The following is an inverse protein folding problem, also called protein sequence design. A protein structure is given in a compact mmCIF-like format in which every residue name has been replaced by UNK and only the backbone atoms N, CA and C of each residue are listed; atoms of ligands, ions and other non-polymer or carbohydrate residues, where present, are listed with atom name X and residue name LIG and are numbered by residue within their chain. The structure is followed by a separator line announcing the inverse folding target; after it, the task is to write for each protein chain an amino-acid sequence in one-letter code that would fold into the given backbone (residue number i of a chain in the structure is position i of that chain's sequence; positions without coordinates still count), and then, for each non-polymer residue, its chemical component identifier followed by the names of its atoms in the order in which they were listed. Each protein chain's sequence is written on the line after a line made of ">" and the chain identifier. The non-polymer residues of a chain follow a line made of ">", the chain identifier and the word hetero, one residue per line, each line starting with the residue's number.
data_IF_784833857155
#
_entry.id   IF_784833857155
#
_cell.length_a   1.000
_cell.length_b   1.000
_cell.length_c   1.000
_cell.angle_alpha   90.00
_cell.angle_beta   90.00
_cell.angle_gamma   90.00
#
_symmetry.space_group_name_H-M   'P 1'
#
loop_
_entity.id
_entity.type
_entity.pdbx_description
1 polymer ?
#
# COMPACT_ATOMS: atom_id res chain seq x y z
N UNK A 1 19.69 -10.06 13.18
CA UNK A 1 19.72 -10.49 14.19
C UNK A 1 19.52 -11.99 14.04
N UNK A 2 20.28 -12.72 14.43
CA UNK A 2 20.69 -14.54 14.19
C UNK A 2 19.20 -15.14 14.95
N UNK A 3 18.51 -15.73 14.16
CA UNK A 3 17.56 -16.68 15.24
C UNK A 3 17.49 -17.06 16.33
N UNK A 4 18.87 -17.53 17.15
CA UNK A 4 18.77 -18.17 18.30
C UNK A 4 18.65 -17.52 19.09
N UNK A 5 19.48 -15.96 18.78
CA UNK A 5 19.56 -14.97 20.15
C UNK A 5 18.35 -14.51 19.89
N UNK A 6 17.30 -14.66 19.34
CA UNK A 6 16.21 -13.69 19.07
C UNK A 6 15.03 -14.89 19.95
N UNK A 7 15.56 -15.91 19.93
CA UNK A 7 14.74 -17.26 20.39
C UNK A 7 15.12 -16.92 21.80
N UNK A 8 16.21 -16.65 22.23
CA UNK A 8 17.04 -16.64 23.51
C UNK A 8 16.32 -15.02 24.45
N UNK A 9 16.38 -14.08 23.85
CA UNK A 9 15.56 -13.09 24.47
C UNK A 9 14.25 -13.27 24.55
N UNK A 10 13.57 -13.68 23.92
CA UNK A 10 11.33 -14.13 23.73
C UNK A 10 11.47 -15.33 25.30
N UNK A 11 12.32 -16.29 25.12
CA UNK A 11 12.42 -17.38 26.48
C UNK A 11 13.20 -16.64 27.79
N UNK A 12 13.88 -15.90 27.56
CA UNK A 12 14.85 -15.25 28.90
C UNK A 12 13.45 -13.99 29.52
N UNK A 13 12.81 -13.63 28.57
CA UNK A 13 12.04 -12.07 28.71
C UNK A 13 10.71 -12.53 29.84
N UNK A 14 10.50 -13.25 30.30
CA UNK A 14 9.53 -13.61 31.75
C UNK A 14 10.17 -14.03 32.88
N UNK A 15 11.11 -15.04 32.64
CA UNK A 15 11.15 -15.63 33.55
C UNK A 15 12.61 -13.95 34.62
N UNK A 16 13.21 -14.06 34.03
CA UNK A 16 14.31 -12.63 34.19
C UNK A 16 13.98 -11.29 33.80
N UNK A 17 12.69 -11.03 33.34
CA UNK A 17 12.36 -9.64 33.77
C UNK A 17 11.07 -9.29 33.81
N UNK A 18 10.33 -9.99 34.05
CA UNK A 18 8.67 -10.19 34.03
C UNK A 18 8.14 -9.75 32.77
N UNK A 19 8.57 -9.80 31.90
CA UNK A 19 8.14 -9.04 30.78
C UNK A 19 7.50 -9.82 29.67
N UNK A 20 6.57 -9.54 28.50
CA UNK A 20 6.48 -10.33 27.18
C UNK A 20 6.37 -9.67 26.03
N UNK A 21 6.87 -9.97 25.32
CA UNK A 21 6.85 -9.26 23.89
C UNK A 21 5.43 -9.68 23.06
N UNK A 22 4.96 -8.71 23.10
CA UNK A 22 3.67 -9.03 22.22
C UNK A 22 3.66 -8.12 20.53
N UNK A 23 4.97 -7.92 20.47
CA UNK A 23 4.78 -7.45 18.85
C UNK A 23 5.97 -7.75 18.17
N UNK A 24 6.21 -8.19 16.96
CA UNK A 24 7.77 -8.34 16.55
C UNK A 24 7.56 -7.18 15.38
N UNK A 25 8.33 -6.34 15.10
CA UNK A 25 8.79 -5.76 14.14
C UNK A 25 9.56 -6.00 12.99
N UNK A 26 9.51 -6.92 11.81
CA UNK A 26 10.47 -6.72 10.47
C UNK A 26 10.00 -6.51 9.33
N UNK A 27 11.14 -6.90 8.57
CA UNK A 27 11.41 -6.89 7.04
C UNK A 27 10.42 -7.94 6.30
N UNK A 28 9.18 -7.96 6.29
CA UNK A 28 8.49 -9.95 5.90
C UNK A 28 9.09 -10.67 6.84
N UNK A 29 9.11 -12.12 5.62
CA UNK A 29 9.31 -12.94 6.22
C UNK A 29 10.41 -13.51 6.65
N UNK A 30 11.11 -12.78 7.63
CA UNK A 30 12.19 -12.98 7.94
C UNK A 30 12.64 -15.01 8.61
N UNK A 31 13.53 -15.30 8.48
CA UNK A 31 14.40 -16.46 9.32
C UNK A 31 13.82 -16.62 10.56
N UNK A 32 13.89 -15.28 11.26
CA UNK A 32 13.86 -15.63 12.86
C UNK A 32 12.60 -15.72 13.20
N UNK A 33 11.62 -14.65 12.30
CA UNK A 33 10.10 -14.73 12.40
C UNK A 33 9.76 -16.02 12.33
N UNK A 34 9.93 -16.82 11.71
CA UNK A 34 9.57 -18.50 10.81
C UNK A 34 10.13 -19.27 12.24
N UNK A 35 11.35 -19.15 12.71
CA UNK A 35 11.66 -20.08 13.82
C UNK A 35 10.85 -19.81 15.09
N UNK A 36 10.65 -18.67 15.20
CA UNK A 36 9.55 -18.57 16.63
C UNK A 36 8.01 -18.51 16.30
N UNK A 37 7.89 -18.57 15.15
CA UNK A 37 6.56 -19.16 14.79
C UNK A 37 6.46 -20.36 14.87
N UNK A 38 7.17 -21.27 14.68
CA UNK A 38 7.34 -23.00 15.35
C UNK A 38 7.18 -22.91 16.61
N UNK A 39 7.42 -22.17 17.53
CA UNK A 39 7.76 -22.40 19.01
C UNK A 39 6.31 -22.09 19.68
N UNK A 40 5.88 -23.30 19.96
CA UNK A 40 4.31 -22.93 20.28
C UNK A 40 4.23 -22.04 21.65
N UNK A 41 5.19 -21.85 22.26
CA UNK A 41 5.34 -21.31 23.96
C UNK A 41 5.26 -19.84 23.31
N UNK A 42 5.77 -19.45 21.97
CA UNK A 42 5.84 -17.95 22.25
C UNK A 42 4.83 -17.63 21.25
N UNK A 43 3.94 -16.50 21.94
CA UNK A 43 2.88 -15.54 21.21
C UNK A 43 3.40 -14.19 20.98
N UNK A 44 3.25 -13.91 19.85
CA UNK A 44 3.75 -12.48 19.44
C UNK A 44 2.72 -12.41 18.22
N UNK A 45 2.56 -10.90 17.61
CA UNK A 45 1.92 -10.51 16.44
C UNK A 45 2.98 -10.03 15.56
N UNK A 46 3.02 -10.17 14.69
CA UNK A 46 3.64 -9.34 13.41
C UNK A 46 3.33 -8.77 12.69
N UNK A 47 3.71 -7.35 12.94
CA UNK A 47 4.02 -6.04 12.21
C UNK A 47 5.08 -5.72 10.77
N UNK A 48 4.48 -5.60 10.00
CA UNK A 48 5.51 -5.01 8.81
C UNK A 48 5.89 -3.72 9.00
N UNK A 49 6.95 -3.59 8.71
CA UNK A 49 7.71 -2.12 8.71
C UNK A 49 7.37 -1.48 7.37
N UNK A 50 6.21 -0.24 7.65
CA UNK A 50 5.77 0.40 6.16
C UNK A 50 6.58 0.31 5.01
N UNK A 51 8.03 0.75 5.06
CA UNK A 51 8.97 1.10 4.22
C UNK A 51 9.01 -0.39 3.76
N UNK A 52 9.05 -1.91 4.07
CA UNK A 52 8.73 -2.89 3.28
C UNK A 52 7.87 -3.25 2.59
N UNK A 53 6.61 -2.74 2.93
CA UNK A 53 5.26 -2.69 2.53
C UNK A 53 4.93 -1.56 1.17
N UNK A 54 5.98 -0.71 1.47
CA UNK A 54 5.91 0.72 0.37
C UNK A 54 6.78 -0.03 -0.71
N UNK A 55 7.75 -0.60 -0.50
CA UNK A 55 8.67 -1.43 -1.36
C UNK A 55 7.68 -2.97 -2.23
N UNK A 56 7.20 -3.43 -1.57
CA UNK A 56 6.08 -4.33 -1.91
C UNK A 56 5.14 -3.90 -3.28
N UNK A 57 4.66 -2.72 -2.92
CA UNK A 57 3.88 -2.45 -3.98
C UNK A 57 4.74 -1.87 -5.39
N UNK A 58 5.95 -0.83 -5.00
CA UNK A 58 6.70 -0.98 -6.35
C UNK A 58 7.54 -1.98 -7.37
N UNK A 59 7.57 -2.94 -6.14
CA UNK A 59 8.31 -4.57 -6.68
C UNK A 59 6.95 -5.28 -7.62
N UNK A 60 6.00 -5.35 -6.91
CA UNK A 60 4.43 -6.21 -7.78
C UNK A 60 4.80 -5.41 -9.31
N UNK A 61 4.51 -3.95 -9.14
CA UNK A 61 4.29 -3.32 -10.47
C UNK A 61 5.61 -3.48 -11.23
N UNK A 62 6.66 -3.41 -10.67
CA UNK A 62 7.69 -3.81 -11.61
C UNK A 62 7.58 -4.84 -12.39
N UNK A 63 7.09 -6.02 -11.55
CA UNK A 63 6.75 -7.30 -11.65
C UNK A 63 5.75 -7.43 -13.16
N UNK A 64 4.66 -7.18 -12.81
CA UNK A 64 3.55 -6.74 -13.55
C UNK A 64 4.04 -5.81 -15.47
N UNK A 65 4.61 -4.87 -14.98
CA UNK A 65 5.28 -4.52 -15.98
C UNK A 65 6.00 -5.84 -17.27
N UNK A 66 7.18 -5.90 -16.17
CA UNK A 66 8.18 -7.23 -17.32
C UNK A 66 6.67 -8.26 -17.58
N UNK A 67 6.18 -8.84 -16.43
CA UNK A 67 4.95 -10.02 -16.91
C UNK A 67 4.29 -9.75 -18.03
N UNK A 68 4.27 -8.71 -18.39
CA UNK A 68 3.32 -8.15 -19.81
C UNK A 68 4.27 -7.53 -20.81
N UNK A 69 5.85 -7.73 -20.69
CA UNK A 69 6.35 -7.60 -21.57
C UNK A 69 6.02 -7.73 -22.80
N UNK A 70 5.33 -7.18 -24.20
CA UNK A 70 5.43 -7.89 -25.41
C UNK A 70 4.00 -8.16 -25.95
N UNK A 71 3.15 -8.03 -24.73
CA UNK A 71 1.80 -8.34 -24.72
C UNK A 71 0.97 -7.20 -25.13
N UNK A 72 -0.23 -7.26 -25.82
CA UNK A 72 -0.98 -5.66 -25.90
C UNK A 72 -2.00 -6.23 -25.35
N UNK A 73 -2.50 -5.26 -24.20
CA UNK A 73 -4.06 -4.68 -23.83
C UNK A 73 -5.38 -4.90 -24.30
N UNK A 74 -6.26 -4.40 -24.32
CA UNK A 74 -7.38 -4.30 -24.33
C UNK A 74 -7.76 -3.12 -25.61
N UNK A 75 -6.50 -1.93 -25.41
CA UNK A 75 -6.37 -1.06 -26.08
C UNK A 75 -5.60 -1.27 -27.31
N UNK A 76 -5.08 -2.69 -27.04
CA UNK A 76 -4.15 -3.00 -28.64
C UNK A 76 -3.08 -2.52 -28.10
N UNK A 77 -2.22 -1.77 -26.92
CA UNK A 77 -1.15 -1.84 -26.32
C UNK A 77 -0.42 -2.51 -26.18
N UNK A 78 0.79 -1.74 -25.86
CA UNK A 78 1.90 -2.75 -24.37
C UNK A 78 1.65 -2.08 -23.32
N UNK A 79 1.69 -2.56 -22.07
CA UNK A 79 1.58 -1.91 -20.84
C UNK A 79 2.80 -0.74 -20.88
N UNK A 80 3.96 -0.82 -20.69
CA UNK A 80 4.60 0.18 -21.04
C UNK A 80 4.63 1.43 -22.12
N UNK A 81 5.32 2.43 -22.09
CA UNK A 81 5.13 3.71 -23.11
C UNK A 81 4.65 4.91 -22.11
N UNK A 82 5.18 5.97 -22.94
CA UNK A 82 4.35 7.06 -22.76
C UNK A 82 3.37 7.44 -22.15
N UNK A 83 2.85 7.63 -21.40
CA UNK A 83 1.67 7.88 -20.43
C UNK A 83 1.10 6.42 -19.97
N UNK A 84 1.99 5.74 -19.90
CA UNK A 84 1.35 4.25 -19.22
C UNK A 84 2.16 4.06 -17.77
N UNK A 85 2.42 2.60 -17.81
CA UNK A 85 3.33 2.06 -16.80
C UNK A 85 5.01 2.27 -16.80
N UNK A 86 5.11 3.55 -16.57
CA UNK A 86 6.52 3.79 -16.40
C UNK A 86 7.27 3.46 -15.01
N UNK A 87 8.38 3.96 -15.42
CA UNK A 87 8.97 3.55 -14.15
C UNK A 87 8.17 4.56 -12.80
N UNK A 88 8.75 6.17 -13.57
CA UNK A 88 7.94 7.57 -12.79
C UNK A 88 7.00 6.78 -12.11
N UNK A 89 5.80 6.75 -13.02
CA UNK A 89 4.98 6.53 -12.61
C UNK A 89 4.70 5.24 -11.69
N UNK A 90 5.21 4.12 -11.66
CA UNK A 90 5.34 3.50 -10.27
C UNK A 90 5.80 3.64 -9.31
N UNK A 91 6.85 4.32 -9.17
CA UNK A 91 7.61 5.29 -8.28
C UNK A 91 6.62 6.30 -7.47
N UNK A 92 5.97 6.92 -8.07
CA UNK A 92 4.80 8.40 -8.17
C UNK A 92 3.49 6.86 -6.89
N UNK A 93 3.17 5.97 -7.67
CA UNK A 93 1.99 5.02 -6.73
C UNK A 93 2.61 4.69 -5.80
N UNK A 94 3.83 3.97 -5.59
CA UNK A 94 4.76 3.49 -4.70
C UNK A 94 4.32 4.86 -3.28
N UNK A 95 4.87 5.64 -3.50
CA UNK A 95 5.14 7.03 -2.66
C UNK A 95 3.92 7.76 -2.05
N UNK A 96 2.67 7.36 -2.85
CA UNK A 96 1.51 7.43 -2.37
C UNK A 96 0.91 6.50 -1.43
N UNK A 97 1.31 5.57 -1.91
CA UNK A 97 0.90 4.18 -1.28
C UNK A 97 1.52 4.20 0.50
N UNK A 98 2.77 4.17 0.27
CA UNK A 98 3.07 4.33 1.92
C UNK A 98 2.95 5.85 2.82
N UNK A 99 2.63 6.79 1.89
CA UNK A 99 2.31 8.10 3.09
C UNK A 99 0.89 7.47 2.71
N UNK A 100 -0.01 6.69 2.67
CA UNK A 100 -1.28 6.52 2.80
C UNK A 100 -1.17 5.51 4.35
N UNK A 101 -0.31 4.59 4.06
CA UNK A 101 0.01 4.11 5.05
C UNK A 101 0.24 4.95 6.37
N UNK A 102 1.22 5.59 6.14
CA UNK A 102 1.63 6.10 7.09
C UNK A 102 0.70 7.19 8.16
N UNK A 103 0.07 8.22 7.12
CA UNK A 103 -0.89 8.78 7.78
C UNK A 103 -2.29 8.24 8.10
N UNK A 104 -2.38 7.05 7.78
CA UNK A 104 -3.70 5.99 8.49
C UNK A 104 -3.44 5.26 8.90
N UNK A 105 -2.66 5.37 10.06
CA UNK A 105 -2.17 3.68 10.61
C UNK A 105 -2.76 3.29 12.05
N UNK A 106 -3.59 4.18 12.26
CA UNK A 106 -4.44 3.93 13.56
C UNK A 106 -5.80 2.68 13.42
N UNK A 107 -6.28 2.78 12.04
CA UNK A 107 -7.89 1.76 11.90
C UNK A 107 -6.95 1.30 10.37
N UNK A 108 -7.71 -0.07 10.51
CA UNK A 108 -7.77 -0.80 9.07
C UNK A 108 -8.94 -0.13 7.69
N UNK A 109 -9.78 0.01 8.41
CA UNK A 109 -10.76 0.34 7.46
C UNK A 109 -10.27 1.98 6.83
N UNK A 110 -9.79 3.16 7.64
CA UNK A 110 -9.17 4.16 7.61
C UNK A 110 -7.72 4.15 6.15
N UNK A 111 -6.67 3.11 6.79
CA UNK A 111 -6.05 2.86 5.84
C UNK A 111 -6.33 2.47 4.21
N UNK A 112 -7.57 1.27 4.52
CA UNK A 112 -7.70 1.18 3.14
C UNK A 112 -8.43 1.97 2.12
N UNK A 113 -9.41 2.63 3.00
CA UNK A 113 -10.06 4.09 2.11
C UNK A 113 -9.13 4.94 1.94
N UNK A 114 -8.12 4.99 2.32
CA UNK A 114 -6.90 6.24 1.77
C UNK A 114 -5.94 5.79 1.06
N UNK A 115 -5.70 4.18 0.96
CA UNK A 115 -5.09 3.85 -0.22
C UNK A 115 -5.73 3.87 -1.47
N UNK A 116 -7.41 3.27 -1.82
CA UNK A 116 -8.39 3.30 -3.07
C UNK A 116 -8.39 4.72 -3.76
N UNK A 117 -8.28 5.89 -3.02
CA UNK A 117 -7.98 7.22 -4.07
C UNK A 117 -6.91 7.27 -4.91
N UNK A 118 -6.11 6.44 -4.51
CA UNK A 118 -4.22 6.58 -5.62
C UNK A 118 -4.68 5.89 -7.14
N UNK A 119 -5.95 4.92 -6.94
CA UNK A 119 -6.20 4.10 -8.03
C UNK A 119 -7.36 5.01 -8.65
N UNK A 120 -8.58 5.00 -8.02
CA UNK A 120 -9.31 5.88 -8.40
C UNK A 120 -9.05 7.16 -8.85
N UNK A 121 -7.93 7.90 -9.02
CA UNK A 121 -7.60 9.42 -9.37
C UNK A 121 -7.02 9.04 -10.43
N UNK A 122 -6.66 8.14 -10.92
CA UNK A 122 -5.30 7.96 -12.26
C UNK A 122 -6.60 7.35 -13.19
N UNK A 123 -7.64 6.58 -12.51
CA UNK A 123 -8.37 5.46 -13.50
C UNK A 123 -9.73 6.49 -13.89
N UNK A 124 -9.92 8.04 -12.92
CA UNK A 124 -11.50 8.76 -12.99
C UNK A 124 -10.67 9.55 -14.24
N UNK A 125 -11.95 9.63 -15.18
CA UNK A 125 -12.61 10.83 -16.09
C UNK A 125 -13.34 11.47 -16.29
N UNK A 126 -13.41 12.51 -17.05
CA UNK A 126 -14.72 13.57 -16.98
C UNK A 126 -16.28 13.27 -17.17
N UNK A 127 -16.47 12.01 -18.03
CA UNK A 127 -17.69 10.81 -17.71
C UNK A 127 -17.88 10.25 -16.33
N UNK A 128 -16.59 9.50 -16.07
CA UNK A 128 -16.46 8.56 -15.27
C UNK A 128 -15.49 9.08 -13.88
N UNK A 129 -16.36 10.24 -13.10
CA UNK A 129 -15.37 10.56 -11.90
C UNK A 129 -15.77 9.93 -10.58
N UNK A 130 -14.69 9.04 -10.42
CA UNK A 130 -14.37 8.42 -9.44
C UNK A 130 -13.44 9.03 -8.08
N UNK A 131 -14.37 9.72 -6.99
CA UNK A 131 -14.10 10.92 -5.75
C UNK A 131 -14.80 10.37 -4.85
N UNK A 132 -15.17 8.55 -4.68
CA UNK A 132 -15.92 8.53 -4.12
C UNK A 132 -15.38 8.12 -2.47
N UNK A 133 -13.96 7.87 -2.54
CA UNK A 133 -13.08 7.54 -1.36
C UNK A 133 -12.43 9.09 -0.85
N UNK A 134 -12.57 10.21 -1.38
CA UNK A 134 -12.21 11.26 -1.16
C UNK A 134 -12.95 12.28 -0.03
N UNK A 135 -12.29 12.71 0.72
CA UNK A 135 -13.32 13.68 1.83
C UNK A 135 -13.99 14.41 1.04
N UNK A 136 -15.23 15.06 1.50
CA UNK A 136 -16.22 15.68 0.26
C UNK A 136 -15.69 17.27 1.38
N UNK A 137 -15.98 18.42 0.48
CA UNK A 137 -16.08 19.68 0.95
C UNK A 137 -14.59 20.24 0.40
N UNK A 138 -14.45 22.09 0.18
CA UNK A 138 -14.17 23.11 -0.17
C UNK A 138 -12.39 22.58 0.90
N UNK A 139 -12.61 22.25 1.65
CA UNK A 139 -11.56 21.78 2.21
C UNK A 139 -10.62 20.49 2.18
N UNK A 140 -11.36 19.73 0.87
CA UNK A 140 -10.69 18.15 0.54
C UNK A 140 -9.31 18.57 0.02
N UNK A 141 -8.31 17.42 -0.30
CA UNK A 141 -7.45 17.37 -0.82
C UNK A 141 -7.42 17.31 -2.03
N UNK A 142 -8.68 16.68 -2.24
CA UNK A 142 -8.89 16.33 -3.93
C UNK A 142 -9.83 17.53 -4.76
N UNK A 143 -9.20 17.58 -5.67
CA UNK A 143 -9.43 18.91 -6.28
C UNK A 143 -10.78 18.89 -6.86
N UNK A 144 -11.21 17.73 -7.33
CA UNK A 144 -12.80 17.63 -8.09
C UNK A 144 -13.49 17.66 -7.03
N UNK A 145 -13.46 16.85 -5.62
CA UNK A 145 -14.45 17.50 -4.71
C UNK A 145 -14.26 18.29 -4.25
N UNK A 146 -13.33 19.51 -4.30
CA UNK A 146 -13.80 21.18 -4.29
C UNK A 146 -14.14 21.70 -4.89
N UNK A 147 -13.96 21.40 -6.26
CA UNK A 147 -15.03 21.94 -7.61
C UNK A 147 -16.25 21.33 -7.12
N UNK A 148 -16.73 20.30 -6.81
CA UNK A 148 -18.11 20.12 -6.25
C UNK A 148 -18.85 21.18 -5.56
N UNK A 149 -17.78 21.10 -4.24
CA UNK A 149 -17.96 22.05 -2.87
C UNK A 149 -18.16 23.42 -3.18
N UNK A 150 -17.68 24.39 -4.64
CA UNK A 150 -17.72 25.07 -4.96
C UNK A 150 -18.90 25.06 -5.86
N UNK A 151 -19.37 24.65 -6.50
CA UNK A 151 -20.40 24.87 -7.53
C UNK A 151 -19.87 24.60 -8.69
N UNK A 152 -18.32 24.52 -8.99
CA UNK A 152 -17.28 24.72 -10.13
C UNK A 152 -16.83 23.20 -10.79
N UNK A 153 -17.57 22.27 -10.52
CA UNK A 153 -17.46 20.84 -11.00
C UNK A 153 -17.68 20.78 -12.59
N UNK A 154 -18.06 21.67 -13.11
CA UNK A 154 -18.46 21.45 -14.88
C UNK A 154 -17.05 21.94 -15.60
N UNK A 155 -16.50 22.64 -14.77
CA UNK A 155 -15.22 23.59 -15.14
C UNK A 155 -14.73 22.24 -14.83
N UNK A 156 -14.13 21.38 -14.12
CA UNK A 156 -13.22 20.38 -14.03
C UNK A 156 -12.89 19.51 -14.75
N UNK A 157 -11.02 19.11 -15.17
CA UNK A 157 -10.70 18.56 -16.38
C UNK A 157 -9.92 17.53 -15.63
N UNK A 158 -9.74 16.32 -15.79
CA UNK A 158 -9.42 15.42 -15.42
C UNK A 158 -7.83 15.43 -15.97
N UNK A 159 -7.09 15.15 -15.24
CA UNK A 159 -5.25 15.43 -16.04
C UNK A 159 -4.66 14.22 -15.88
N UNK A 160 -3.69 14.06 -16.40
CA UNK A 160 -2.89 12.56 -15.69
C UNK A 160 -3.57 11.57 -16.14
N UNK A 161 -4.56 11.12 -16.91
CA UNK A 161 -5.21 9.97 -16.98
C UNK A 161 -4.53 8.79 -17.41
N UNK A 162 -4.71 7.92 -16.96
CA UNK A 162 -3.29 6.49 -18.00
C UNK A 162 -4.64 5.58 -18.03
N UNK A 163 -4.34 5.29 -19.16
CA UNK A 163 -5.39 3.95 -20.03
C UNK A 163 -6.28 3.47 -19.16
N UNK A 164 -7.40 3.26 -19.03
CA UNK A 164 -8.26 2.32 -18.30
C UNK A 164 -7.60 0.68 -18.70
N UNK A 165 -7.32 0.97 -20.02
CA UNK A 165 -6.83 -0.79 -19.96
C UNK A 165 -5.40 -1.47 -19.23
N UNK A 166 -4.23 0.04 -18.84
CA UNK A 166 -3.51 -0.29 -17.64
C UNK A 166 -3.60 -0.23 -16.38
N UNK A 167 -5.15 0.74 -15.92
CA UNK A 167 -5.44 0.94 -14.76
C UNK A 167 -6.05 -0.35 -13.98
N UNK A 168 -6.88 -1.69 -15.20
CA UNK A 168 -7.45 -2.96 -14.94
C UNK A 168 -6.20 -3.29 -14.33
N UNK A 169 -5.19 -3.28 -15.27
CA UNK A 169 -3.88 -4.41 -14.70
C UNK A 169 -3.49 -3.69 -13.66
N UNK A 170 -3.53 -2.74 -12.92
CA UNK A 170 -3.01 -1.95 -11.56
C UNK A 170 -3.89 -3.33 -10.68
N UNK A 171 -5.32 -2.45 -10.87
CA UNK A 171 -6.19 -2.64 -9.46
C UNK A 171 -5.99 -4.06 -8.74
N UNK A 172 -5.95 -5.14 -9.16
CA UNK A 172 -5.74 -6.38 -8.46
C UNK A 172 -4.60 -6.17 -7.47
N UNK A 173 -3.42 -5.41 -7.89
CA UNK A 173 -2.41 -5.37 -6.95
C UNK A 173 -2.98 -4.43 -5.64
N UNK A 174 -3.46 -3.38 -5.97
CA UNK A 174 -3.87 -2.34 -5.03
C UNK A 174 -5.17 -3.13 -3.92
N UNK A 175 -5.89 -3.66 -4.63
CA UNK A 175 -7.42 -4.48 -3.61
C UNK A 175 -6.20 -5.73 -2.89
N UNK A 176 -5.36 -6.12 -3.57
CA UNK A 176 -4.37 -7.47 -2.53
C UNK A 176 -3.77 -6.63 -1.70
N UNK A 177 -3.05 -5.34 -1.98
CA UNK A 177 -2.20 -4.23 -0.98
C UNK A 177 -3.00 -3.68 0.31
N UNK A 178 -4.37 -3.57 -0.48
CA UNK A 178 -5.12 -2.61 0.74
C UNK A 178 -6.32 -3.92 1.25
N UNK A 179 -5.70 -5.34 1.47
CA UNK A 179 -7.01 -6.20 1.68
C UNK A 179 -6.56 -6.14 3.52
N UNK A 180 -7.39 -6.30 4.15
CA UNK A 180 -7.73 -6.49 5.64
C UNK A 180 -6.21 -7.30 6.22
N UNK A 181 -5.67 -8.26 5.61
CA UNK A 181 -4.87 -9.55 6.21
C UNK A 181 -3.29 -8.21 6.32
N UNK A 182 -3.20 -7.59 5.03
CA UNK A 182 -2.12 -6.80 4.72
C UNK A 182 -1.98 -5.57 5.85
N UNK A 183 -3.38 -4.94 5.59
CA UNK A 183 -3.48 -3.50 6.25
C UNK A 183 -3.35 -3.41 7.60
N UNK A 184 -3.52 -5.15 8.37
CA UNK A 184 -3.18 -5.00 9.86
C UNK A 184 -2.18 -5.17 10.30
N UNK A 185 -1.33 -5.54 9.38
CA UNK A 185 -0.15 -5.62 9.59
C UNK A 185 0.93 -4.48 9.89
N UNK A 186 0.08 -3.19 9.19
CA UNK A 186 0.73 -1.92 9.01
C UNK A 186 0.26 -0.79 10.20
N UNK A 187 -0.75 -1.27 11.07
CA UNK A 187 -1.23 -0.68 12.00
C UNK A 187 -0.57 -0.73 12.65
N UNK A 188 -0.13 1.00 13.37
CA UNK A 188 0.89 1.79 14.16
C UNK A 188 1.85 2.05 13.21
N UNK A 189 2.00 2.33 11.97
CA UNK A 189 2.66 2.90 11.32
C UNK A 189 4.42 2.69 11.48
N UNK A 190 4.65 1.56 12.37
CA UNK A 190 6.26 0.82 12.64
C UNK A 190 7.46 1.67 11.28
N UNK A 191 7.82 1.90 11.60
CA UNK A 191 9.68 2.02 10.73
C UNK A 191 10.46 1.40 11.48
N UNK A 192 11.55 0.44 10.61
CA UNK A 192 12.53 0.09 11.38
C UNK A 192 13.59 1.64 11.10
N UNK A 193 13.98 1.77 12.28
CA UNK A 193 15.47 2.71 12.39
C UNK A 193 16.35 1.73 12.05
N UNK A 194 17.13 2.09 11.17
CA UNK A 194 18.45 1.30 10.89
C UNK A 194 19.85 2.30 11.52
#
# INVERSE_FOLDING_TARGET
>A
MEVDGMKEIFQRSVPQRNAKYIKYIGDGDTKPSQSLSKDSTIFYRKVECVGHIQKRMGARLRKLKTMNRGKKLSDGKSISGKNRLTDKFIDTITTYYGNAIRQNNSSVSDMRQAIWPIYCHYRSTDEEPMHHFCPIGDTSWCKYQKAVATNSASLFKHKNIVPIAVMDEIKPIIAELSAPKIAEKNVGGKTQKR
#
